data_IF_463537004443
#
_entry.id   IF_463537004443
#
_cell.length_a   1.000
_cell.length_b   1.000
_cell.length_c   1.000
_cell.angle_alpha   90.00
_cell.angle_beta   90.00
_cell.angle_gamma   90.00
#
_symmetry.space_group_name_H-M   'P 1'
#
loop_
_entity.id
_entity.type
_entity.pdbx_description
1 polymer ?
#
# COMPACT_ATOMS: atom_id res chain seq x y z
N UNK A 1 10.96 -2.10 -18.27
CA UNK A 1 10.52 -3.04 -18.56
C UNK A 1 10.39 -4.46 -17.98
N UNK A 2 11.24 -4.40 -17.19
CA UNK A 2 11.60 -5.93 -16.20
C UNK A 2 10.81 -6.33 -15.40
N UNK A 3 10.52 -5.70 -14.49
CA UNK A 3 9.32 -5.59 -13.54
C UNK A 3 8.45 -5.97 -13.12
N UNK A 4 7.52 -5.71 -14.15
CA UNK A 4 6.64 -6.05 -14.37
C UNK A 4 6.15 -7.66 -14.90
N UNK A 5 6.96 -7.62 -16.05
CA UNK A 5 7.33 -9.30 -16.36
C UNK A 5 7.34 -9.98 -15.42
N UNK A 6 8.60 -9.98 -14.78
CA UNK A 6 9.33 -10.73 -13.15
C UNK A 6 8.19 -11.05 -12.70
N UNK A 7 7.11 -10.24 -11.95
CA UNK A 7 5.91 -9.65 -11.07
C UNK A 7 5.17 -11.02 -11.70
N UNK A 8 4.84 -10.74 -12.67
CA UNK A 8 3.43 -11.68 -13.77
C UNK A 8 3.97 -13.25 -13.36
N UNK A 9 5.26 -13.02 -14.08
CA UNK A 9 5.85 -14.66 -14.14
C UNK A 9 6.27 -15.17 -12.98
N UNK A 10 6.36 -14.80 -12.01
CA UNK A 10 6.69 -15.16 -10.49
C UNK A 10 5.30 -15.96 -10.10
N UNK A 11 4.52 -15.07 -9.59
CA UNK A 11 3.43 -15.30 -9.34
C UNK A 11 2.13 -16.07 -10.13
N UNK A 12 2.58 -16.00 -10.94
CA UNK A 12 1.62 -17.06 -12.34
C UNK A 12 1.65 -18.61 -11.48
N UNK A 13 0.27 -19.26 -12.22
CA UNK A 13 0.77 -20.56 -11.65
C UNK A 13 1.79 -21.33 -11.78
N UNK A 14 2.22 -21.15 -13.02
CA UNK A 14 3.18 -21.74 -13.06
C UNK A 14 4.86 -21.05 -13.00
N UNK A 15 4.42 -20.23 -12.39
CA UNK A 15 5.81 -18.91 -11.64
C UNK A 15 7.11 -20.06 -10.50
N UNK A 16 7.43 -19.38 -10.11
CA UNK A 16 8.62 -19.60 -9.04
C UNK A 16 8.04 -19.71 -7.64
N UNK A 17 6.61 -18.60 -7.47
CA UNK A 17 6.05 -18.44 -5.97
C UNK A 17 4.73 -18.07 -6.29
N UNK A 18 4.07 -18.93 -6.92
CA UNK A 18 2.69 -19.00 -7.60
C UNK A 18 1.89 -18.88 -6.03
N UNK A 19 0.94 -17.41 -6.77
CA UNK A 19 -0.12 -17.43 -5.78
C UNK A 19 -1.41 -18.50 -5.98
N UNK A 20 -1.78 -19.02 -4.57
CA UNK A 20 -2.99 -19.67 -4.33
C UNK A 20 -4.23 -18.87 -4.46
N UNK A 21 -4.32 -18.42 -5.66
CA UNK A 21 -5.83 -17.65 -5.94
C UNK A 21 -6.98 -18.48 -5.41
N UNK A 22 -7.03 -20.38 -5.72
CA UNK A 22 -8.30 -20.74 -4.91
C UNK A 22 -8.35 -20.46 -4.20
N UNK A 23 -7.76 -20.69 -2.96
CA UNK A 23 -8.11 -20.13 -1.65
C UNK A 23 -7.89 -18.53 -1.14
N UNK A 24 -7.27 -17.91 -1.59
CA UNK A 24 -8.21 -15.97 -1.95
C UNK A 24 -9.55 -16.14 -2.09
N UNK A 25 -10.36 -16.78 -3.19
CA UNK A 25 -11.57 -16.92 -3.40
C UNK A 25 -12.18 -17.46 -2.49
N UNK A 26 -12.18 -18.51 -2.11
CA UNK A 26 -12.37 -19.26 -1.32
C UNK A 26 -12.78 -18.77 0.10
N UNK A 27 -11.35 -17.84 0.42
CA UNK A 27 -11.37 -17.67 1.68
C UNK A 27 -12.70 -16.28 2.02
N UNK A 28 -13.78 -16.55 2.90
CA UNK A 28 -14.05 -15.68 3.39
C UNK A 28 -14.44 -14.30 3.50
N UNK A 29 -12.88 -14.14 4.13
CA UNK A 29 -12.99 -12.44 4.79
C UNK A 29 -12.62 -11.77 3.03
N UNK A 30 -12.89 -10.43 3.18
CA UNK A 30 -12.91 -9.33 2.46
C UNK A 30 -11.13 -9.20 2.30
N UNK A 31 -10.92 -8.14 1.03
CA UNK A 31 -9.91 -8.31 0.34
C UNK A 31 -9.93 -6.79 -0.30
N UNK A 32 -9.40 -5.72 0.07
CA UNK A 32 -9.33 -4.70 -1.19
C UNK A 32 -7.53 -4.13 -1.02
N UNK A 33 -7.44 -3.65 -2.34
CA UNK A 33 -6.19 -3.79 -2.94
C UNK A 33 -6.46 -1.80 -3.46
N UNK A 34 -5.67 -0.73 -2.83
CA UNK A 34 -5.60 0.46 -3.23
C UNK A 34 -5.13 0.53 -4.47
N UNK A 35 -5.87 1.35 -5.47
CA UNK A 35 -4.74 2.27 -6.53
C UNK A 35 -5.10 3.37 -6.60
N UNK A 36 -4.59 3.77 -7.55
CA UNK A 36 -5.12 5.47 -7.98
C UNK A 36 -5.49 5.61 -9.50
N UNK A 37 -6.28 6.12 -9.51
CA UNK A 37 -7.21 6.16 -11.12
C UNK A 37 -5.98 7.23 -11.80
N UNK A 38 -5.31 7.13 -13.05
CA UNK A 38 -4.70 8.27 -13.48
C UNK A 38 -5.48 9.34 -13.64
N UNK A 39 -6.53 8.99 -14.26
CA UNK A 39 -7.28 10.28 -15.27
C UNK A 39 -7.99 11.34 -13.80
N UNK A 40 -8.49 10.84 -12.76
CA UNK A 40 -9.21 11.61 -11.59
C UNK A 40 -7.86 11.63 -10.74
N UNK A 41 -6.94 11.11 -10.48
CA UNK A 41 -5.73 11.29 -9.29
C UNK A 41 -6.57 10.94 -8.02
N UNK A 42 -7.72 9.90 -7.92
CA UNK A 42 -9.07 9.57 -6.87
C UNK A 42 -7.85 8.48 -6.66
N UNK A 43 -8.43 7.60 -4.95
CA UNK A 43 -8.54 6.35 -4.61
C UNK A 43 -9.39 5.38 -5.88
N UNK A 44 -9.00 4.38 -6.30
CA UNK A 44 -9.79 2.85 -6.54
C UNK A 44 -9.46 1.84 -5.67
N UNK A 45 -10.58 0.95 -5.14
CA UNK A 45 -10.31 0.03 -4.25
C UNK A 45 -10.79 -1.60 -4.87
N UNK A 46 -9.82 -2.13 -5.75
CA UNK A 46 -10.05 -3.53 -6.11
C UNK A 46 -10.45 -4.52 -5.23
N UNK A 47 -10.79 -5.47 -5.62
CA UNK A 47 -11.54 -6.41 -4.54
C UNK A 47 -10.86 -7.94 -5.04
N UNK A 48 -11.14 -9.24 -4.44
CA UNK A 48 -10.81 -10.59 -5.14
C UNK A 48 -11.89 -10.82 -6.42
N UNK A 49 -12.25 -10.56 -6.98
CA UNK A 49 -13.34 -9.83 -7.89
C UNK A 49 -12.81 -9.51 -9.03
N UNK A 50 -12.07 -8.45 -8.67
CA UNK A 50 -11.12 -7.74 -10.11
C UNK A 50 -9.66 -8.32 -9.98
N UNK A 51 -9.54 -9.86 -9.44
CA UNK A 51 -8.45 -10.85 -10.30
C UNK A 51 -9.36 -12.05 -10.77
N UNK A 52 -8.07 -12.61 -11.24
CA UNK A 52 -8.38 -13.68 -11.84
C UNK A 52 -6.98 -14.89 -12.29
N UNK A 53 -6.98 -16.02 -12.09
CA UNK A 53 -6.12 -17.16 -12.04
C UNK A 53 -5.43 -16.26 -13.09
N UNK A 54 -3.48 -16.21 -12.92
CA UNK A 54 -2.60 -15.34 -13.73
C UNK A 54 -2.94 -13.98 -14.20
N UNK A 55 -3.94 -13.48 -13.97
CA UNK A 55 -4.60 -11.89 -13.92
C UNK A 55 -4.20 -11.00 -12.84
N UNK A 56 -3.37 -10.89 -12.02
CA UNK A 56 -3.29 -10.14 -10.84
C UNK A 56 -3.06 -8.72 -10.74
N UNK A 57 -3.58 -8.12 -12.11
CA UNK A 57 -3.30 -6.62 -12.28
C UNK A 57 -3.51 -5.73 -11.37
N UNK A 58 -4.41 -6.08 -11.02
CA UNK A 58 -5.10 -5.24 -9.51
C UNK A 58 -4.00 -5.02 -8.60
N UNK A 59 -3.40 -6.05 -8.26
CA UNK A 59 -2.02 -6.07 -7.30
C UNK A 59 -0.89 -5.19 -8.07
N UNK A 60 -0.64 -5.47 -9.66
CA UNK A 60 0.32 -4.69 -10.26
C UNK A 60 -0.06 -3.40 -10.25
N UNK A 61 -1.06 -2.98 -10.29
CA UNK A 61 -1.65 -1.43 -10.27
C UNK A 61 -1.55 -0.41 -8.42
N UNK A 62 -1.83 -2.06 -7.90
CA UNK A 62 -1.91 -1.17 -6.43
C UNK A 62 0.24 -0.91 -5.71
N UNK A 63 1.01 -1.27 -6.86
CA UNK A 63 2.44 -1.47 -6.67
C UNK A 63 3.24 -0.74 -7.90
N UNK A 64 2.37 0.14 -8.52
CA UNK A 64 2.31 0.60 -9.94
C UNK A 64 3.14 2.12 -9.48
N UNK A 65 4.83 2.32 -8.35
CA UNK A 65 5.08 3.38 -8.57
C UNK A 65 4.77 4.56 -9.61
N UNK A 66 4.97 5.85 -9.88
CA UNK A 66 4.79 6.67 -10.67
C UNK A 66 6.40 6.68 -10.95
N UNK A 67 6.93 7.43 -12.43
CA UNK A 67 8.38 7.00 -12.84
C UNK A 67 8.95 5.46 -12.74
N UNK A 68 8.59 5.32 -11.60
CA UNK A 68 9.66 3.56 -11.32
C UNK A 68 8.88 2.67 -12.57
N UNK A 69 7.70 2.55 -12.34
CA UNK A 69 7.17 1.77 -13.30
C UNK A 69 5.85 2.39 -13.69
N UNK A 70 5.57 1.51 -15.38
CA UNK A 70 4.58 1.73 -16.33
C UNK A 70 3.15 2.09 -15.30
N UNK A 71 2.64 2.50 -15.61
CA UNK A 71 1.05 2.37 -15.50
C UNK A 71 0.53 1.37 -15.74
N UNK A 72 -0.10 0.71 -14.93
CA UNK A 72 -1.14 -0.21 -15.37
C UNK A 72 -2.54 0.07 -15.68
N UNK A 73 -2.77 -0.46 -17.02
CA UNK A 73 -4.36 -0.72 -17.60
C UNK A 73 -4.81 -1.81 -17.92
N UNK A 74 -5.76 -1.87 -16.77
CA UNK A 74 -6.79 -2.48 -16.19
C UNK A 74 -8.52 -2.10 -16.56
N UNK A 75 -9.72 -2.95 -16.65
CA UNK A 75 -10.87 -2.00 -16.97
C UNK A 75 -11.21 -0.93 -17.89
N UNK A 76 -10.19 -1.10 -18.85
CA UNK A 76 -10.04 -0.16 -19.49
C UNK A 76 -9.98 1.48 -19.24
N UNK A 77 -9.21 1.74 -18.03
CA UNK A 77 -8.72 2.97 -16.83
C UNK A 77 -7.59 2.50 -17.51
N UNK A 78 -6.77 3.32 -16.42
CA UNK A 78 -5.20 3.32 -16.04
C UNK A 78 -4.74 3.65 -14.39
N UNK A 79 -3.89 2.86 -14.19
CA UNK A 79 -3.55 3.24 -12.77
C UNK A 79 -2.27 2.99 -12.31
N UNK A 80 -1.93 3.63 -11.19
CA UNK A 80 -0.72 4.14 -10.31
C UNK A 80 -1.31 3.56 -9.09
N UNK A 81 0.21 3.41 -8.47
CA UNK A 81 0.22 2.86 -7.10
C UNK A 81 -0.99 3.53 -6.27
N UNK A 82 -1.48 2.68 -4.77
CA UNK A 82 -2.18 3.77 -4.38
C UNK A 82 -1.69 4.37 -2.93
N UNK A 83 -0.61 4.31 -2.74
CA UNK A 83 0.06 5.43 -1.98
C UNK A 83 -0.11 6.75 -2.25
N UNK A 84 -0.40 7.07 -3.84
CA UNK A 84 -0.53 8.33 -4.25
C UNK A 84 -2.04 8.72 -3.59
N UNK A 85 -2.83 8.61 -3.34
CA UNK A 85 -4.34 8.78 -3.11
C UNK A 85 -4.79 8.31 -1.89
N UNK A 86 -4.75 6.92 -1.13
CA UNK A 86 -4.84 6.96 0.14
C UNK A 86 -3.90 5.66 0.37
N UNK A 87 -3.00 6.53 1.29
CA UNK A 87 -1.85 5.79 1.41
C UNK A 87 -2.28 4.48 2.71
N UNK A 88 -2.80 4.57 3.75
CA UNK A 88 -3.38 4.22 5.21
C UNK A 88 -5.04 4.13 4.98
N UNK A 89 -5.49 3.75 4.22
CA UNK A 89 -7.42 3.38 4.11
C UNK A 89 -7.81 3.27 5.33
N UNK A 90 -7.63 3.96 6.50
CA UNK A 90 -8.62 3.47 7.53
C UNK A 90 -9.79 4.07 7.39
N UNK A 91 -10.26 5.22 7.25
CA UNK A 91 -11.49 5.65 7.05
C UNK A 91 -12.56 5.05 6.06
N UNK A 92 -11.81 3.91 4.66
CA UNK A 92 -12.11 3.62 4.51
C UNK A 92 -12.44 1.94 5.03
N UNK A 93 -11.90 0.98 6.15
CA UNK A 93 -12.06 0.15 6.44
C UNK A 93 -13.70 0.20 7.36
N UNK A 94 -13.79 1.14 7.78
CA UNK A 94 -14.35 2.02 9.07
C UNK A 94 -15.84 2.01 7.91
N UNK A 95 -16.13 2.79 6.76
CA UNK A 95 -17.17 2.66 5.56
C UNK A 95 -17.72 1.66 5.15
N UNK A 96 -16.82 0.50 5.59
CA UNK A 96 -16.87 -0.63 4.90
C UNK A 96 -17.34 -1.83 6.75
N UNK A 97 -17.89 -0.98 7.78
CA UNK A 97 -18.39 -1.87 8.66
C UNK A 97 -17.84 -2.23 9.75
N UNK A 98 -15.82 -2.08 9.55
CA UNK A 98 -15.41 -2.53 10.48
C UNK A 98 -15.84 -1.82 11.52
N UNK A 99 -15.65 -2.45 12.88
CA UNK A 99 -15.89 -1.59 13.95
C UNK A 99 -14.48 -1.31 14.78
N UNK A 100 -13.61 -2.27 14.59
CA UNK A 100 -11.89 -2.20 14.79
C UNK A 100 -11.34 -2.76 13.90
N UNK A 101 -10.30 -1.87 13.69
CA UNK A 101 -8.98 -1.76 13.21
C UNK A 101 -7.69 -2.15 13.49
N UNK A 102 -7.23 -2.68 13.08
CA UNK A 102 -5.44 -3.19 13.42
C UNK A 102 -4.62 -2.29 12.06
N UNK A 103 -4.07 -1.29 12.36
CA UNK A 103 -3.19 -0.73 11.44
C UNK A 103 -1.76 -1.08 11.65
N UNK A 104 -0.94 -1.80 10.53
CA UNK A 104 0.39 -1.58 10.30
C UNK A 104 1.23 -1.07 9.36
N UNK A 105 2.05 0.02 10.33
CA UNK A 105 2.69 0.71 9.41
C UNK A 105 4.29 0.28 8.80
N UNK A 106 4.60 0.75 7.43
CA UNK A 106 6.03 0.18 7.66
C UNK A 106 7.27 1.66 8.21
N UNK A 107 6.49 2.87 8.26
CA UNK A 107 7.47 4.10 9.08
C UNK A 107 7.18 3.89 10.63
N UNK A 108 8.13 4.09 11.29
CA UNK A 108 7.93 4.67 12.62
C UNK A 108 6.84 5.76 12.59
N UNK A 109 5.88 6.06 14.39
CA UNK A 109 4.82 6.78 14.32
C UNK A 109 6.15 8.66 14.30
N UNK A 110 7.23 8.64 14.54
CA UNK A 110 7.76 9.90 14.16
C UNK A 110 8.06 10.29 12.68
N UNK A 111 7.92 9.27 11.92
CA UNK A 111 8.14 9.62 10.39
C UNK A 111 7.00 10.55 9.92
N UNK A 112 7.37 11.89 9.12
CA UNK A 112 6.28 12.93 9.02
C UNK A 112 7.18 12.87 7.21
N UNK A 113 6.17 12.56 6.39
CA UNK A 113 6.27 12.24 5.19
C UNK A 113 6.79 14.01 4.39
N UNK A 114 7.34 13.84 4.04
CA UNK A 114 7.98 15.41 3.24
C UNK A 114 7.48 14.98 1.48
N UNK A 115 7.20 16.46 1.09
CA UNK A 115 7.07 16.69 -0.18
C UNK A 115 8.07 16.17 -1.09
N UNK A 116 6.97 15.33 -2.47
CA UNK A 116 8.56 15.11 -3.44
C UNK A 116 9.40 15.69 -3.82
N UNK A 117 10.45 14.84 -4.28
CA UNK A 117 11.38 15.78 -4.73
C UNK A 117 11.64 15.50 -6.43
N UNK A 118 12.30 16.26 -6.92
CA UNK A 118 12.32 16.37 -8.89
C UNK A 118 11.27 16.38 -9.53
N UNK A 119 10.64 17.43 -8.69
CA UNK A 119 9.21 17.80 -9.18
C UNK A 119 9.19 17.77 -10.87
N UNK A 120 10.57 18.30 -11.49
CA UNK A 120 10.08 18.57 -12.52
C UNK A 120 10.47 17.21 -13.79
N UNK A 121 11.21 16.13 -13.22
CA UNK A 121 11.11 15.11 -13.54
C UNK A 121 9.86 14.52 -13.75
N UNK A 122 9.12 13.94 -12.75
CA UNK A 122 7.92 13.70 -12.45
C UNK A 122 6.83 14.22 -13.45
N UNK A 123 6.76 15.81 -13.19
CA UNK A 123 5.96 16.30 -14.42
C UNK A 123 5.99 16.02 -15.97
N UNK A 124 7.24 16.39 -16.18
CA UNK A 124 7.83 15.94 -17.29
C UNK A 124 7.04 14.33 -17.87
N UNK A 125 7.50 13.35 -16.97
CA UNK A 125 7.71 11.64 -17.18
C UNK A 125 5.80 12.02 -17.56
N UNK A 126 5.16 12.69 -16.54
CA UNK A 126 3.50 12.21 -16.65
C UNK A 126 2.67 12.87 -17.20
N UNK A 127 3.09 13.84 -17.89
CA UNK A 127 2.50 15.20 -18.40
C UNK A 127 0.89 14.68 -19.53
N UNK A 128 1.21 13.18 -19.37
CA UNK A 128 0.15 13.15 -20.01
C UNK A 128 -1.21 12.39 -18.88
N UNK A 129 -0.93 12.85 -17.57
CA UNK A 129 -1.71 12.60 -16.52
C UNK A 129 -1.50 13.29 -15.50
N UNK A 130 -2.49 14.84 -15.52
CA UNK A 130 -2.33 16.11 -15.07
C UNK A 130 -2.61 15.50 -13.77
N UNK A 131 -3.57 14.68 -13.03
CA UNK A 131 -4.20 14.67 -12.01
C UNK A 131 -3.17 13.19 -11.47
N UNK A 132 -2.99 13.09 -11.69
CA UNK A 132 -1.44 11.97 -10.81
C UNK A 132 -0.30 13.02 -10.48
N UNK A 133 0.04 13.69 -11.37
CA UNK A 133 0.89 14.96 -10.83
C UNK A 133 0.62 15.32 -9.82
N UNK A 134 -1.05 16.53 -9.72
CA UNK A 134 -1.67 16.70 -8.51
C UNK A 134 -1.27 15.93 -7.18
N UNK A 135 -1.70 14.47 -7.67
CA UNK A 135 -1.33 13.80 -6.16
C UNK A 135 -0.50 13.31 -6.02
N UNK A 136 0.62 13.47 -6.39
CA UNK A 136 1.79 13.17 -6.55
C UNK A 136 2.22 14.32 -5.55
N UNK A 137 2.24 15.86 -5.90
CA UNK A 137 2.42 16.84 -5.48
C UNK A 137 1.67 17.02 -4.29
N UNK A 138 0.51 16.58 -3.92
CA UNK A 138 -0.43 16.63 -2.42
C UNK A 138 -0.03 15.30 -1.47
N UNK A 139 0.92 14.26 -2.26
CA UNK A 139 0.98 13.04 -1.48
C UNK A 139 1.29 13.56 0.05
N UNK A 140 2.15 13.63 0.42
CA UNK A 140 2.72 14.33 1.33
C UNK A 140 1.24 15.35 2.69
N UNK A 141 0.74 15.55 1.87
CA UNK A 141 -0.11 16.17 3.19
C UNK A 141 -1.84 15.16 3.14
N UNK A 142 -1.71 14.10 1.70
CA UNK A 142 -2.84 13.24 2.21
C UNK A 142 -2.29 11.93 2.70
N UNK A 143 -0.96 11.83 2.98
CA UNK A 143 -0.49 11.00 4.05
C UNK A 143 -0.21 11.47 5.49
N UNK A 144 -0.30 13.15 5.41
CA UNK A 144 -0.19 12.93 7.09
C UNK A 144 -1.72 13.19 7.53
N UNK A 145 -2.76 13.12 6.52
CA UNK A 145 -4.43 13.13 6.74
C UNK A 145 -4.35 11.97 7.54
N UNK A 146 -3.93 11.49 6.83
CA UNK A 146 -4.43 9.68 6.89
C UNK A 146 -3.65 9.04 7.94
N UNK A 147 -2.38 9.61 8.82
CA UNK A 147 -2.02 9.23 9.83
C UNK A 147 -2.86 9.87 11.29
N UNK A 148 -3.24 11.22 10.83
CA UNK A 148 -4.05 12.07 11.53
C UNK A 148 -5.37 11.40 12.06
N UNK A 149 -6.26 11.02 11.16
CA UNK A 149 -7.28 9.79 11.33
C UNK A 149 -7.05 8.56 11.58
N UNK A 150 -5.70 7.73 11.53
CA UNK A 150 -5.24 6.79 12.26
C UNK A 150 -5.71 6.75 13.92
N UNK A 151 -4.66 8.19 14.08
CA UNK A 151 -5.09 8.97 15.76
C UNK A 151 -5.64 9.24 16.04
N UNK A 152 -6.81 9.90 15.63
CA UNK A 152 -8.02 9.35 16.28
C UNK A 152 -8.71 8.57 16.37
N UNK A 153 -9.02 7.39 15.60
CA UNK A 153 -9.82 6.16 15.61
C UNK A 153 -8.56 5.53 16.97
N UNK A 154 -7.36 5.69 17.21
CA UNK A 154 -6.53 4.98 17.80
C UNK A 154 -6.75 5.92 19.37
N UNK A 155 -6.97 7.10 19.38
CA UNK A 155 -7.56 7.94 20.65
C UNK A 155 -9.13 7.48 21.14
N UNK A 156 -10.34 7.06 20.16
CA UNK A 156 -11.07 6.72 20.45
C UNK A 156 -11.31 5.10 20.81
N UNK A 157 -9.93 4.30 20.39
CA UNK A 157 -10.20 2.93 20.97
C UNK A 157 -10.65 1.86 20.09
N UNK A 158 -10.84 2.26 19.01
CA UNK A 158 -11.05 1.73 17.71
C UNK A 158 -9.65 1.24 16.44
N UNK A 159 -8.91 2.00 16.72
CA UNK A 159 -7.69 0.82 16.11
C UNK A 159 -6.35 0.90 17.17
N UNK A 160 -6.04 -0.31 16.87
CA UNK A 160 -4.52 -0.73 17.27
C UNK A 160 -3.69 -0.52 16.13
N UNK A 161 -2.55 0.13 16.81
CA UNK A 161 -1.37 0.59 15.30
C UNK A 161 0.10 0.21 15.94
N UNK A 162 0.34 -0.83 14.94
CA UNK A 162 1.98 -1.21 14.71
C UNK A 162 2.54 -0.27 13.88
N UNK A 163 3.58 -0.35 13.96
CA UNK A 163 4.27 0.47 13.72
C UNK A 163 5.83 0.50 14.49
N UNK A 164 7.07 0.65 13.46
CA UNK A 164 8.22 0.35 13.61
C UNK A 164 9.03 0.78 15.05
N UNK A 165 9.66 0.53 16.00
CA UNK A 165 9.72 0.99 17.07
C UNK A 165 10.91 1.90 16.89
N UNK A 166 12.00 1.78 15.45
CA UNK A 166 13.02 2.91 15.22
C UNK A 166 12.76 2.72 13.96
N UNK A 167 13.55 3.65 13.48
CA UNK A 167 13.63 4.17 12.30
C UNK A 167 14.70 3.62 11.55
N UNK A 168 14.54 2.68 10.26
CA UNK A 168 15.90 2.07 9.91
C UNK A 168 15.90 2.99 7.88
N UNK A 169 17.26 3.51 7.72
CA UNK A 169 17.51 4.33 6.87
C UNK A 169 17.43 3.73 5.55
N UNK A 170 16.48 2.99 4.87
CA UNK A 170 16.14 1.92 3.50
C UNK A 170 16.00 3.03 2.60
N UNK A 171 16.48 3.13 1.75
CA UNK A 171 16.08 3.39 0.31
C UNK A 171 14.99 2.53 -0.23
N UNK A 172 14.28 3.23 -0.73
CA UNK A 172 13.07 2.37 -1.69
C UNK A 172 13.77 2.22 -2.91
N UNK A 173 14.78 2.78 -3.67
CA UNK A 173 15.49 2.55 -4.30
C UNK A 173 17.04 1.71 -4.50
N UNK A 174 17.36 1.03 -3.05
CA UNK A 174 18.45 -0.13 -3.44
C UNK A 174 18.22 -0.99 -2.58
N UNK A 175 18.45 -1.74 -3.28
CA UNK A 175 18.64 -3.48 -2.35
C UNK A 175 19.69 -3.66 -1.55
N UNK A 176 18.89 -3.64 -0.24
CA UNK A 176 20.12 -4.19 0.97
C UNK A 176 19.24 -5.14 1.62
N UNK A 177 19.77 -6.09 1.67
CA UNK A 177 19.54 -7.92 2.23
C UNK A 177 19.41 -7.45 3.68
N UNK A 178 20.32 -6.85 4.20
CA UNK A 178 21.07 -7.05 5.90
C UNK A 178 20.03 -5.91 6.38
N UNK A 179 19.32 -4.80 5.89
CA UNK A 179 18.44 -4.12 6.54
C UNK A 179 17.02 -4.15 6.11
N UNK A 180 17.60 -5.24 5.06
CA UNK A 180 15.76 -6.05 4.62
C UNK A 180 15.54 -7.03 5.80
N UNK A 181 16.36 -7.66 6.18
CA UNK A 181 16.23 -8.57 7.30
C UNK A 181 15.85 -7.99 8.32
N UNK A 182 16.83 -6.60 8.86
CA UNK A 182 17.28 -6.17 10.51
C UNK A 182 15.03 -5.11 10.50
N UNK A 183 14.39 -4.97 9.22
CA UNK A 183 13.50 -4.48 9.45
C UNK A 183 12.56 -5.75 9.40
N UNK A 184 12.62 -6.71 8.94
CA UNK A 184 12.32 -8.35 9.39
C UNK A 184 11.69 -8.51 10.73
N UNK A 185 13.00 -8.56 11.35
CA UNK A 185 12.87 -9.25 12.81
C UNK A 185 12.98 -8.14 13.75
N UNK A 186 12.70 -6.44 13.64
CA UNK A 186 12.65 -5.78 14.25
C UNK A 186 11.11 -5.43 14.33
N UNK A 187 10.21 -5.92 13.30
CA UNK A 187 8.70 -6.15 12.80
C UNK A 187 8.32 -7.35 13.71
N UNK A 188 8.93 -8.07 13.70
CA UNK A 188 8.79 -9.78 14.56
C UNK A 188 8.58 -9.05 16.22
N UNK A 189 10.00 -8.96 16.54
CA UNK A 189 10.15 -8.32 17.88
C UNK A 189 9.36 -7.19 18.45
N UNK A 190 8.90 -6.20 17.70
CA UNK A 190 7.82 -5.16 18.08
C UNK A 190 6.12 -5.88 17.80
N UNK A 191 6.10 -6.63 16.97
CA UNK A 191 4.78 -7.24 17.24
C UNK A 191 4.41 -8.32 18.76
N UNK A 192 5.97 -8.92 19.19
CA UNK A 192 5.67 -10.08 20.26
C UNK A 192 5.37 -9.08 21.27
N UNK A 193 6.07 -8.15 21.36
CA UNK A 193 6.28 -7.45 22.66
C UNK A 193 4.71 -6.82 22.28
N UNK A 194 3.80 -6.63 21.55
CA UNK A 194 2.51 -6.09 22.34
C UNK A 194 1.01 -7.35 21.69
N UNK A 195 1.71 -8.51 21.38
CA UNK A 195 0.54 -9.53 21.24
C UNK A 195 -0.06 -9.55 22.51
N UNK A 196 0.07 -9.08 23.37
CA UNK A 196 -1.41 -9.30 24.42
C UNK A 196 -2.26 -8.12 24.54
N UNK A 197 -2.14 -6.84 23.94
CA UNK A 197 -2.63 -5.69 23.59
C UNK A 197 -3.33 -5.49 22.93
N UNK A 198 -2.66 -6.89 21.59
CA UNK A 198 -3.94 -7.37 19.90
C UNK A 198 -4.73 -8.22 20.56
N UNK A 199 -4.25 -9.15 21.80
CA UNK A 199 -5.72 -9.97 22.11
C UNK A 199 -6.73 -9.64 22.91
N UNK A 200 -6.26 -8.39 23.62
CA UNK A 200 -7.17 -7.45 24.74
C UNK A 200 -7.59 -6.34 23.28
N UNK A 201 -7.42 -5.82 22.02
CA UNK A 201 -8.24 -5.05 21.63
C UNK A 201 -9.04 -6.40 20.52
N UNK A 202 -8.83 -7.17 20.20
CA UNK A 202 -9.51 -8.02 19.44
C UNK A 202 -10.68 -8.76 20.12
N UNK A 203 -10.60 -8.77 21.39
CA UNK A 203 -11.67 -9.47 22.50
C UNK A 203 -12.85 -8.71 22.52
#
# INVERSE_FOLDING_TARGET
LGDVYKRQTLTNSDGADPIDYPAIVENPAEFELVATDAATGKPVYFTKDDMKQDDYRAIMASCALPIMCRPISFHNETYFDGGLSDSVPIERAFAKGCDRVVVILSKPRSFVKQPEGFRHIYRHALRKYPQTIKALDNRHLMYRQNIADVKKHETAGEALVFAPSKELKMSTYARDEKLEQELYDLGISDFNARLKELHTFLS
#
